data_IF_386224480894
#
_entry.id   IF_386224480894
#
_cell.length_a   1.000
_cell.length_b   1.000
_cell.length_c   1.000
_cell.angle_alpha   90.00
_cell.angle_beta   90.00
_cell.angle_gamma   90.00
#
_symmetry.space_group_name_H-M   'P 1'
#
loop_
_entity.id
_entity.type
_entity.pdbx_description
1 polymer ?
#
# COMPACT_ATOMS: atom_id res chain seq x y z
N UNK A 1 12.20 -16.82 28.97
CA UNK A 1 11.31 -17.25 27.89
C UNK A 1 9.82 -16.56 27.76
N UNK A 2 9.85 -15.80 26.76
CA UNK A 2 8.48 -14.99 26.49
C UNK A 2 7.44 -15.64 26.27
N UNK A 3 6.20 -15.57 26.55
CA UNK A 3 5.13 -16.23 26.59
C UNK A 3 5.05 -16.20 25.15
N UNK A 4 4.41 -17.41 24.27
CA UNK A 4 3.96 -17.32 22.81
C UNK A 4 2.49 -16.14 22.93
N UNK A 5 1.66 -16.28 23.47
CA UNK A 5 0.92 -15.19 23.35
C UNK A 5 1.85 -13.27 23.46
N UNK A 6 2.51 -13.36 24.36
CA UNK A 6 2.79 -12.01 24.29
C UNK A 6 3.71 -11.81 23.24
N UNK A 7 4.45 -12.80 22.16
CA UNK A 7 5.22 -12.94 20.96
C UNK A 7 3.91 -12.40 20.12
N UNK A 8 3.23 -13.24 20.17
CA UNK A 8 2.05 -12.80 19.17
C UNK A 8 1.32 -11.30 19.35
N UNK A 9 1.38 -10.75 20.34
CA UNK A 9 0.54 -9.03 20.94
C UNK A 9 1.87 -8.31 20.27
N UNK A 10 3.54 -8.99 20.93
CA UNK A 10 4.53 -7.93 19.93
C UNK A 10 4.46 -7.80 18.40
N UNK A 11 3.94 -8.54 18.00
CA UNK A 11 4.03 -9.17 16.28
C UNK A 11 3.06 -8.30 16.08
N UNK A 12 1.37 -8.75 16.17
CA UNK A 12 0.70 -7.33 16.10
C UNK A 12 0.41 -6.08 16.33
N UNK A 13 1.28 -5.30 17.38
CA UNK A 13 1.73 -3.84 17.23
C UNK A 13 2.74 -3.65 16.32
N UNK A 14 3.74 -4.33 15.61
CA UNK A 14 4.44 -4.03 14.87
C UNK A 14 3.73 -4.52 13.23
N UNK A 15 2.80 -5.19 13.10
CA UNK A 15 2.25 -5.17 12.21
C UNK A 15 1.22 -3.46 12.04
N UNK A 16 0.51 -3.05 12.65
CA UNK A 16 -0.26 -1.92 12.96
C UNK A 16 0.83 -0.95 12.35
N UNK A 17 1.98 -1.03 13.10
CA UNK A 17 2.94 0.03 12.84
C UNK A 17 3.77 0.10 11.33
N UNK A 18 3.76 -1.10 11.26
CA UNK A 18 3.94 -1.11 9.48
C UNK A 18 3.31 -0.68 8.92
N UNK A 19 1.72 -1.15 9.01
CA UNK A 19 0.20 -0.21 7.92
C UNK A 19 0.53 1.47 8.43
N UNK A 20 0.49 1.63 9.80
CA UNK A 20 0.71 3.22 9.87
C UNK A 20 2.18 4.18 8.81
N UNK A 21 2.95 3.01 8.66
CA UNK A 21 4.21 3.68 8.32
C UNK A 21 3.82 3.67 6.31
N UNK A 22 3.08 2.69 6.18
CA UNK A 22 2.92 2.86 5.11
C UNK A 22 1.63 3.41 4.42
N UNK A 23 0.72 4.12 5.11
CA UNK A 23 0.32 4.92 5.17
C UNK A 23 0.06 6.54 5.33
N UNK A 24 1.42 6.52 5.66
CA UNK A 24 2.48 7.92 5.68
C UNK A 24 3.06 7.86 4.31
N UNK A 25 3.48 6.65 4.42
CA UNK A 25 4.48 7.22 2.27
C UNK A 25 3.50 7.49 1.87
N UNK A 26 2.49 6.36 1.51
CA UNK A 26 1.51 6.72 0.57
C UNK A 26 0.98 8.58 0.71
N UNK A 27 0.49 8.80 1.73
CA UNK A 27 -0.32 10.04 1.72
C UNK A 27 1.20 11.52 1.58
N UNK A 28 2.73 10.94 1.93
CA UNK A 28 3.32 12.14 1.16
C UNK A 28 4.09 11.73 0.02
N UNK A 29 3.61 10.21 -0.73
CA UNK A 29 3.35 10.33 -1.81
C UNK A 29 2.52 11.16 -2.79
N UNK A 30 1.15 10.93 -2.07
CA UNK A 30 -0.19 12.09 -2.50
C UNK A 30 0.21 13.73 -2.70
N UNK A 31 1.01 14.02 -1.33
CA UNK A 31 1.13 15.56 -1.04
C UNK A 31 2.35 15.78 -2.38
N UNK A 32 3.32 14.88 -2.43
CA UNK A 32 4.32 15.02 -3.24
C UNK A 32 3.98 15.41 -4.68
N UNK A 33 2.95 14.58 -5.14
CA UNK A 33 2.49 14.64 -6.43
C UNK A 33 1.52 15.64 -6.61
N UNK A 34 0.67 15.94 -5.73
CA UNK A 34 -0.05 17.46 -5.86
C UNK A 34 0.73 18.65 -5.75
N UNK A 35 1.82 19.20 -4.40
CA UNK A 35 2.50 19.97 -4.32
C UNK A 35 3.70 20.36 -5.48
N UNK A 36 4.25 19.15 -6.18
CA UNK A 36 5.28 18.43 -6.97
C UNK A 36 6.77 18.82 -6.39
N UNK A 37 6.63 18.65 -4.76
CA UNK A 37 7.59 18.73 -4.32
C UNK A 37 8.34 17.55 -3.61
N UNK A 38 9.71 17.32 -4.53
CA UNK A 38 10.52 16.22 -4.09
C UNK A 38 10.77 16.13 -3.07
N UNK A 39 11.27 16.87 -2.14
CA UNK A 39 11.58 16.57 -0.68
C UNK A 39 10.70 15.66 0.01
N UNK A 40 9.39 15.64 -0.45
CA UNK A 40 7.99 14.74 0.22
C UNK A 40 8.19 13.36 -0.05
N UNK A 41 9.06 13.39 -1.35
CA UNK A 41 8.87 12.03 -1.74
C UNK A 41 10.78 11.46 -1.20
N UNK A 42 11.53 12.30 -0.64
CA UNK A 42 12.77 12.03 -0.08
C UNK A 42 11.87 11.14 1.42
N UNK A 43 11.02 11.71 2.25
CA UNK A 43 10.64 11.55 3.54
C UNK A 43 9.37 10.71 3.09
N UNK A 44 8.90 10.46 2.23
CA UNK A 44 8.32 9.15 1.82
C UNK A 44 9.53 7.93 1.67
N UNK A 45 10.24 8.08 0.68
CA UNK A 45 11.35 6.71 0.82
C UNK A 45 12.47 6.79 2.06
N UNK A 46 12.85 7.86 3.04
CA UNK A 46 12.71 7.15 4.23
C UNK A 46 11.92 6.55 5.42
N UNK A 47 10.63 6.80 5.72
CA UNK A 47 9.53 5.95 6.12
C UNK A 47 9.29 4.86 5.65
N UNK A 48 9.49 4.65 4.25
CA UNK A 48 9.24 3.19 3.29
C UNK A 48 10.52 2.19 3.34
N UNK A 49 11.71 2.82 3.90
CA UNK A 49 12.77 2.14 4.80
C UNK A 49 12.87 1.44 6.51
N UNK A 50 12.22 2.07 6.89
CA UNK A 50 11.59 2.38 7.98
C UNK A 50 10.41 0.95 8.06
N UNK A 51 9.84 0.60 7.03
CA UNK A 51 8.93 -0.60 7.05
C UNK A 51 10.03 -1.62 6.86
N UNK A 52 10.54 -1.45 5.78
CA UNK A 52 11.74 -2.89 5.01
C UNK A 52 12.70 -3.17 6.47
N UNK A 53 12.86 -2.36 6.78
CA UNK A 53 13.75 -2.82 8.53
C UNK A 53 13.44 -3.34 9.50
N UNK A 54 11.48 -2.87 9.82
CA UNK A 54 10.48 -3.32 10.65
C UNK A 54 10.17 -5.15 10.18
N UNK A 55 10.12 -5.09 8.79
CA UNK A 55 10.25 -6.34 8.12
C UNK A 55 10.66 -7.49 8.56
N UNK A 56 12.24 -7.00 8.17
CA UNK A 56 13.28 -8.35 8.49
C UNK A 56 12.92 -8.26 9.69
N UNK A 57 13.01 -7.25 10.57
CA UNK A 57 12.95 -7.59 12.28
C UNK A 57 12.09 -8.57 12.96
N UNK A 58 10.30 -8.32 12.04
CA UNK A 58 9.32 -8.97 12.30
C UNK A 58 9.57 -10.38 11.58
N UNK A 59 9.65 -10.47 10.75
CA UNK A 59 10.20 -12.15 9.95
C UNK A 59 11.46 -12.78 11.01
N UNK A 60 12.32 -11.69 11.36
CA UNK A 60 13.35 -12.85 12.65
C UNK A 60 12.51 -13.39 13.54
N UNK A 61 11.70 -12.59 14.61
CA UNK A 61 11.19 -12.61 15.71
C UNK A 61 10.05 -13.77 15.68
N UNK A 62 9.09 -13.50 14.31
CA UNK A 62 8.26 -14.98 13.89
C UNK A 62 8.82 -16.11 13.50
N UNK A 63 10.52 -15.95 13.13
CA UNK A 63 11.24 -17.68 12.87
C UNK A 63 11.69 -18.29 14.52
N UNK A 64 12.14 -17.26 15.32
CA UNK A 64 12.43 -17.39 16.82
C UNK A 64 11.42 -18.01 17.78
N UNK A 65 9.99 -17.63 17.73
CA UNK A 65 9.25 -18.38 18.52
C UNK A 65 9.14 -19.35 18.36
N UNK A 66 9.18 -19.95 19.56
CA UNK A 66 9.22 -21.75 19.95
C UNK A 66 7.22 -21.90 19.88
N UNK A 67 7.00 -22.76 18.81
CA UNK A 67 5.76 -22.73 18.74
C UNK A 67 5.37 -24.53 19.19
N UNK A 68 4.16 -24.94 20.35
CA UNK A 68 4.24 -26.05 21.15
C UNK A 68 3.29 -27.06 20.34
N UNK A 69 2.54 -26.39 19.01
CA UNK A 69 1.30 -27.03 18.95
C UNK A 69 1.48 -26.76 16.97
N UNK A 70 0.09 -27.70 16.12
CA UNK A 70 0.01 -27.08 15.00
C UNK A 70 -0.95 -25.74 14.45
N UNK A 71 -1.68 -25.62 15.62
CA UNK A 71 -2.37 -24.28 15.66
C UNK A 71 -1.42 -22.91 15.66
N UNK A 72 -0.78 -23.23 16.37
CA UNK A 72 0.23 -21.86 16.95
C UNK A 72 0.95 -21.75 15.62
N UNK A 73 1.41 -22.63 14.90
CA UNK A 73 1.96 -22.61 13.72
C UNK A 73 1.69 -22.22 12.47
N UNK A 74 0.34 -22.31 12.25
CA UNK A 74 -0.35 -22.27 11.18
C UNK A 74 -0.86 -20.49 11.63
N UNK A 75 -0.68 -20.12 12.81
CA UNK A 75 -1.14 -19.19 13.19
C UNK A 75 0.30 -17.94 12.83
N UNK A 76 1.58 -17.98 13.32
CA UNK A 76 2.60 -17.55 12.91
C UNK A 76 2.94 -17.29 11.69
N UNK A 77 2.36 -18.82 10.69
CA UNK A 77 2.84 -18.38 9.55
C UNK A 77 1.63 -17.58 8.77
N UNK A 78 0.23 -17.49 8.97
CA UNK A 78 -0.63 -17.02 8.50
C UNK A 78 -0.40 -15.63 8.77
N UNK A 79 0.63 -14.66 10.21
CA UNK A 79 0.88 -13.55 10.98
C UNK A 79 2.37 -13.24 9.33
N UNK A 80 3.35 -13.99 8.98
CA UNK A 80 4.40 -14.31 8.52
C UNK A 80 3.65 -13.57 6.95
N UNK A 81 3.14 -14.04 6.51
CA UNK A 81 2.19 -13.75 4.74
C UNK A 81 1.63 -12.47 5.41
N UNK A 82 0.76 -12.07 6.26
CA UNK A 82 0.22 -10.70 6.84
C UNK A 82 1.57 -9.49 6.21
N UNK A 83 2.27 -10.01 7.00
CA UNK A 83 3.82 -9.27 7.14
C UNK A 83 4.62 -8.87 5.37
N UNK A 84 4.48 -9.91 4.72
CA UNK A 84 5.52 -9.84 3.84
C UNK A 84 4.09 -8.97 2.77
N UNK A 85 2.82 -9.39 2.74
CA UNK A 85 2.00 -7.73 1.85
C UNK A 85 1.97 -6.84 2.46
N UNK A 86 1.98 -6.27 3.35
CA UNK A 86 2.72 -4.92 3.88
C UNK A 86 3.86 -4.32 3.14
N UNK A 87 4.64 -4.89 3.14
CA UNK A 87 6.01 -4.71 2.25
C UNK A 87 5.63 -5.09 1.32
N UNK A 88 5.30 -5.78 0.37
CA UNK A 88 4.97 -5.59 -1.03
C UNK A 88 4.10 -4.80 -1.56
N UNK A 89 3.00 -4.29 -0.77
CA UNK A 89 2.70 -2.71 -0.99
C UNK A 89 3.60 -1.59 -0.73
N UNK A 90 4.65 -2.05 0.31
CA UNK A 90 5.05 -0.23 0.43
C UNK A 90 6.32 -1.06 -0.84
N UNK A 91 6.83 -1.64 -1.26
CA UNK A 91 7.64 -1.74 -2.54
C UNK A 91 6.70 -1.12 -3.79
N UNK A 92 5.58 -1.35 -4.09
CA UNK A 92 4.79 -0.57 -5.17
C UNK A 92 4.97 1.21 -4.94
N UNK A 93 4.95 1.00 -3.51
CA UNK A 93 4.91 2.66 -3.46
C UNK A 93 6.34 2.92 -3.61
N UNK A 94 7.49 2.52 -3.48
CA UNK A 94 8.49 2.62 -3.73
C UNK A 94 8.99 2.90 -5.39
N UNK A 95 8.14 1.95 -6.09
CA UNK A 95 8.28 2.24 -7.32
C UNK A 95 7.32 3.41 -7.84
N UNK A 96 6.12 3.63 -7.34
CA UNK A 96 5.47 5.17 -7.63
C UNK A 96 6.28 5.94 -6.87
N UNK A 97 6.84 6.08 -6.10
CA UNK A 97 7.93 7.68 -5.51
C UNK A 97 8.90 7.52 -6.53
N UNK A 98 9.24 6.65 -7.00
CA UNK A 98 9.97 6.98 -8.64
C UNK A 98 9.46 7.43 -9.69
N UNK A 99 8.44 6.86 -10.02
CA UNK A 99 7.62 7.60 -11.45
C UNK A 99 7.29 9.12 -11.15
N UNK A 100 6.45 9.12 -9.61
CA UNK A 100 6.46 10.79 -9.49
C UNK A 100 7.47 11.58 -9.18
N UNK A 101 8.69 10.89 -8.82
CA UNK A 101 10.20 12.11 -8.87
C UNK A 101 10.20 12.45 -10.37
N UNK A 102 10.32 11.34 -11.56
CA UNK A 102 10.82 11.49 -12.73
C UNK A 102 9.54 12.58 -13.35
N UNK A 103 8.24 12.64 -12.85
CA UNK A 103 7.57 13.31 -13.47
C UNK A 103 7.50 14.47 -12.76
N UNK A 104 7.90 15.10 -11.87
CA UNK A 104 8.60 16.17 -11.30
C UNK A 104 9.88 16.83 -11.84
N UNK A 105 11.22 15.60 -11.63
CA UNK A 105 11.97 16.53 -12.20
C UNK A 105 12.16 16.80 -14.00
N UNK A 106 11.77 16.33 -14.54
CA UNK A 106 11.20 15.96 -15.95
C UNK A 106 10.18 17.05 -16.40
N UNK A 107 9.38 17.86 -15.27
CA UNK A 107 8.41 19.07 -15.28
C UNK A 107 7.51 18.69 -16.12
N UNK A 108 7.19 17.20 -16.03
CA UNK A 108 5.78 16.79 -17.17
C UNK A 108 4.38 17.08 -16.41
N UNK A 109 3.49 17.67 -16.98
CA UNK A 109 2.46 18.43 -16.92
C UNK A 109 1.41 17.03 -17.44
N UNK A 110 0.33 16.95 -16.08
CA UNK A 110 -0.58 16.61 -16.20
C UNK A 110 -2.08 17.23 -15.87
N UNK A 111 -2.77 16.95 -16.84
CA UNK A 111 -4.02 17.93 -16.97
C UNK A 111 -5.17 17.73 -16.11
N UNK A 112 -6.20 19.05 -15.60
CA UNK A 112 -6.73 18.64 -14.70
C UNK A 112 -7.40 17.29 -14.22
N UNK A 113 -8.00 16.53 -14.98
CA UNK A 113 -8.64 15.74 -15.25
C UNK A 113 -7.80 14.09 -14.54
N UNK A 114 -6.85 14.49 -15.41
CA UNK A 114 -5.70 13.50 -14.74
C UNK A 114 -4.59 13.63 -13.77
N UNK A 115 -4.68 14.73 -13.14
CA UNK A 115 -4.46 15.52 -12.08
C UNK A 115 -5.27 14.79 -10.40
N UNK A 116 -6.88 14.96 -11.22
CA UNK A 116 -8.01 14.50 -10.35
C UNK A 116 -8.41 13.42 -10.08
N UNK A 117 -7.85 12.31 -11.05
CA UNK A 117 -8.37 10.79 -11.17
C UNK A 117 -7.02 10.41 -10.09
N UNK A 118 -5.72 10.53 -10.17
CA UNK A 118 -4.88 10.10 -9.79
C UNK A 118 -4.81 10.57 -8.37
N UNK A 119 -5.50 11.90 -8.08
CA UNK A 119 -5.51 12.52 -6.40
C UNK A 119 -6.80 11.27 -5.71
N UNK A 120 -7.77 11.07 -6.71
CA UNK A 120 -9.41 10.35 -5.97
C UNK A 120 -8.81 9.18 -5.69
N UNK A 121 -7.96 7.91 -6.59
CA UNK A 121 -7.50 7.34 -6.37
C UNK A 121 -6.48 6.93 -5.06
N UNK A 122 -5.72 8.24 -4.87
CA UNK A 122 -5.11 8.52 -3.37
C UNK A 122 -5.53 8.26 -2.39
N UNK A 123 -6.69 9.11 -2.66
CA UNK A 123 -7.79 8.81 -1.23
C UNK A 123 -8.13 8.08 -1.14
N UNK A 124 -8.38 7.11 -1.93
CA UNK A 124 -9.22 5.32 -2.09
C UNK A 124 -8.26 4.70 -1.31
N UNK A 125 -7.07 4.32 -1.95
CA UNK A 125 -6.05 3.90 -1.28
C UNK A 125 -5.65 4.23 0.09
N UNK A 126 -5.57 5.50 0.61
CA UNK A 126 -5.25 5.33 1.75
C UNK A 126 -6.51 5.61 3.29
N UNK A 127 -7.72 5.22 2.42
CA UNK A 127 -8.89 4.48 3.09
C UNK A 127 -8.52 2.51 3.41
N UNK A 128 -8.35 2.69 2.38
CA UNK A 128 -7.94 1.11 2.26
C UNK A 128 -6.96 0.93 3.62
N UNK A 129 -5.82 1.47 3.31
CA UNK A 129 -4.67 1.50 4.64
C UNK A 129 -5.10 1.61 6.12
N UNK A 130 -5.83 2.83 6.39
CA UNK A 130 -6.31 3.19 7.75
C UNK A 130 -7.26 1.73 7.83
N UNK A 131 -8.66 1.24 7.00
CA UNK A 131 -9.35 0.78 7.48
C UNK A 131 -8.49 -0.88 7.47
N UNK A 132 -7.78 -1.05 6.99
CA UNK A 132 -6.92 -2.51 7.27
C UNK A 132 -6.38 -2.63 8.58
N UNK A 133 -5.36 -1.40 9.23
CA UNK A 133 -4.91 -1.50 10.30
C UNK A 133 -6.05 -1.71 11.44
N UNK A 134 -7.35 -0.74 11.34
CA UNK A 134 -7.99 -0.58 12.25
C UNK A 134 -9.08 -2.15 12.46
N UNK A 135 -9.26 -2.88 11.41
CA UNK A 135 -9.64 -4.16 11.01
C UNK A 135 -8.59 -5.15 11.91
N UNK A 136 -7.08 -5.56 11.68
CA UNK A 136 -6.05 -5.74 12.17
C UNK A 136 -6.55 -5.59 13.89
N UNK A 137 -6.33 -4.33 14.29
CA UNK A 137 -6.08 -4.54 16.02
C UNK A 137 -7.83 -4.12 16.17
N UNK A 138 -8.78 -4.67 15.87
CA UNK A 138 -10.29 -4.64 15.97
C UNK A 138 -10.82 -6.48 15.86
N UNK A 139 -9.92 -7.08 14.77
CA UNK A 139 -10.40 -8.06 14.55
C UNK A 139 -12.04 -7.56 14.16
N UNK A 140 -12.54 -6.82 13.77
CA UNK A 140 -13.67 -6.68 12.90
C UNK A 140 -13.75 -6.99 11.19
N UNK A 141 -14.79 -7.77 11.17
CA UNK A 141 -15.24 -8.41 10.16
C UNK A 141 -15.56 -7.62 8.98
N UNK A 142 -16.43 -6.82 9.79
CA UNK A 142 -17.50 -5.19 8.38
C UNK A 142 -16.16 -4.70 7.74
N UNK A 143 -15.29 -3.98 8.94
CA UNK A 143 -13.79 -3.29 8.30
C UNK A 143 -12.85 -4.42 7.50
N UNK A 144 -13.03 -5.55 7.47
CA UNK A 144 -12.33 -6.46 6.50
C UNK A 144 -13.36 -6.34 5.04
N UNK A 145 -14.47 -6.80 5.11
CA UNK A 145 -15.56 -6.65 3.97
C UNK A 145 -15.22 -5.24 3.38
N UNK A 146 -15.63 -3.89 4.43
CA UNK A 146 -15.02 -2.52 3.27
C UNK A 146 -13.80 -2.34 2.84
N UNK A 147 -12.49 -3.07 3.20
CA UNK A 147 -11.23 -3.30 2.52
C UNK A 147 -11.61 -3.98 0.65
N UNK A 148 -12.20 -5.42 1.06
CA UNK A 148 -12.03 -5.85 0.01
C UNK A 148 -13.02 -5.07 -1.01
N UNK A 149 -14.08 -4.61 -0.53
CA UNK A 149 -15.10 -3.81 -1.85
C UNK A 149 -14.50 -2.72 -2.33
N UNK A 150 -13.56 -1.70 -1.11
CA UNK A 150 -12.59 -0.68 -2.01
C UNK A 150 -11.66 -1.26 -2.49
N UNK A 151 -11.28 -2.48 -2.61
CA UNK A 151 -10.45 -3.02 -4.02
C UNK A 151 -10.76 -3.37 -5.29
N UNK A 152 -11.96 -3.68 -5.02
CA UNK A 152 -12.53 -4.02 -5.99
C UNK A 152 -13.21 -2.68 -7.13
N UNK A 153 -13.72 -1.41 -6.24
CA UNK A 153 -13.72 -0.35 -6.57
C UNK A 153 -12.76 0.35 -7.22
N UNK A 154 -11.62 0.50 -6.53
CA UNK A 154 -9.98 0.93 -7.27
C UNK A 154 -10.12 0.47 -8.25
N UNK A 155 -9.82 -1.27 -8.19
CA UNK A 155 -9.33 -1.90 -9.39
C UNK A 155 -10.54 -1.72 -10.46
N UNK A 156 -11.58 -1.43 -10.38
CA UNK A 156 -12.56 -1.02 -11.53
C UNK A 156 -12.27 0.66 -12.22
N UNK A 157 -11.77 1.62 -11.31
CA UNK A 157 -11.16 2.83 -11.71
C UNK A 157 -10.18 2.83 -12.01
N UNK A 158 -9.01 2.16 -12.04
CA UNK A 158 -7.83 1.92 -12.75
C UNK A 158 -8.24 1.25 -14.23
N UNK A 159 -8.98 0.17 -14.46
CA UNK A 159 -9.15 -0.21 -15.50
C UNK A 159 -9.73 0.95 -16.31
N UNK A 160 -11.43 1.88 -15.83
CA UNK A 160 -12.22 3.12 -16.28
C UNK A 160 -10.83 4.02 -16.96
N UNK A 161 -10.02 4.72 -15.81
CA UNK A 161 -8.87 5.42 -16.34
C UNK A 161 -8.03 5.27 -17.32
N UNK A 162 -7.35 3.78 -17.34
CA UNK A 162 -6.81 3.70 -18.18
C UNK A 162 -7.41 3.50 -20.10
N UNK A 163 -8.55 2.78 -19.81
CA UNK A 163 -9.08 2.83 -20.77
C UNK A 163 -9.63 4.52 -21.30
N UNK A 164 -10.17 5.28 -20.68
CA UNK A 164 -9.87 6.92 -20.71
C UNK A 164 -8.59 7.65 -21.53
N UNK A 165 -7.91 6.84 -20.73
CA UNK A 165 -6.45 7.38 -20.89
C UNK A 165 -5.76 7.31 -22.50
N UNK A 166 -5.94 5.97 -22.54
CA UNK A 166 -5.66 5.51 -24.43
C UNK A 166 -6.68 6.13 -25.10
N UNK A 167 -7.96 6.26 -25.09
CA UNK A 167 -9.03 7.45 -26.03
C UNK A 167 -7.97 8.56 -25.47
N UNK A 168 -7.45 9.56 -24.71
CA UNK A 168 -7.18 10.94 -25.09
C UNK A 168 -5.76 11.01 -25.56
N UNK A 169 -4.92 9.97 -25.60
CA UNK A 169 -3.65 9.69 -26.16
C UNK A 169 -4.45 9.33 -27.86
N UNK A 170 -5.38 8.81 -27.97
CA UNK A 170 -5.80 8.65 -29.57
C UNK A 170 -6.03 10.14 -29.90
N UNK A 171 -6.70 11.25 -29.24
CA UNK A 171 -7.24 12.39 -30.29
C UNK A 171 -6.58 12.94 -29.50
N UNK A 172 -4.90 13.00 -29.36
CA UNK A 172 -4.01 13.98 -29.08
C UNK A 172 -4.05 14.33 -27.95
N UNK A 173 -5.01 14.58 -27.13
CA UNK A 173 -4.93 14.99 -25.84
C UNK A 173 -4.26 14.96 -24.65
N UNK A 174 -3.76 13.77 -24.67
CA UNK A 174 -2.15 13.34 -23.86
C UNK A 174 -0.85 13.31 -24.59
N UNK A 175 -0.19 13.91 -23.82
CA UNK A 175 1.20 13.68 -24.71
C UNK A 175 1.68 12.34 -24.32
N UNK A 176 2.41 11.49 -25.22
CA UNK A 176 2.49 10.26 -25.38
C UNK A 176 3.83 10.05 -24.22
N UNK A 177 4.81 11.25 -24.28
CA UNK A 177 5.84 11.07 -22.65
C UNK A 177 5.03 11.47 -21.57
N UNK A 178 4.24 11.52 -21.12
CA UNK A 178 3.45 11.21 -19.56
C UNK A 178 2.52 10.76 -19.69
N UNK A 179 2.49 9.65 -20.75
CA UNK A 179 1.31 8.26 -20.78
C UNK A 179 1.88 7.43 -19.19
N UNK A 180 2.97 7.20 -20.18
CA UNK A 180 3.66 5.67 -19.32
C UNK A 180 3.46 5.84 -18.00
N UNK A 181 4.20 6.93 -17.34
CA UNK A 181 4.04 7.81 -16.07
C UNK A 181 2.85 8.12 -15.21
N UNK A 182 2.04 8.68 -16.04
CA UNK A 182 0.54 8.45 -15.28
C UNK A 182 -0.17 6.65 -15.26
N UNK A 183 0.03 6.05 -15.81
CA UNK A 183 -0.72 4.51 -15.78
C UNK A 183 0.02 3.78 -14.93
N UNK A 184 1.15 3.88 -14.85
CA UNK A 184 2.41 3.48 -13.47
C UNK A 184 1.74 4.06 -11.95
N UNK A 185 1.23 5.52 -11.98
CA UNK A 185 0.98 5.99 -11.13
C UNK A 185 -0.39 5.31 -10.51
N UNK A 186 -1.39 5.02 -11.78
CA UNK A 186 -2.92 4.62 -11.11
C UNK A 186 -2.69 3.43 -10.98
N UNK A 187 -1.85 2.75 -11.71
CA UNK A 187 -1.87 0.57 -11.58
C UNK A 187 -1.12 0.76 -10.30
N UNK A 188 -0.31 1.67 -9.84
CA UNK A 188 0.03 1.21 -8.35
C UNK A 188 -0.83 1.11 -7.20
N UNK A 189 -1.69 2.62 -7.36
CA UNK A 189 -2.84 1.88 -6.20
C UNK A 189 -4.18 0.98 -6.64
N UNK A 190 -4.09 0.21 -7.51
CA UNK A 190 -4.83 -1.01 -7.44
C UNK A 190 -3.66 -1.90 -6.62
N UNK A 191 -2.47 -1.83 -7.19
CA UNK A 191 -1.31 -3.08 -6.58
C UNK A 191 -1.22 -3.02 -5.25
N UNK A 192 -1.18 -1.86 -4.58
CA UNK A 192 -1.02 -1.51 -2.88
C UNK A 192 -2.36 -2.05 -2.31
N UNK A 193 -3.63 -1.70 -2.92
CA UNK A 193 -4.49 -2.06 -2.42
C UNK A 193 -4.48 -3.84 -2.43
N UNK A 194 -4.58 -4.03 -3.15
CA UNK A 194 -4.28 -5.41 -3.62
C UNK A 194 -3.72 -6.11 -2.61
N UNK A 195 -2.49 -5.68 -2.48
CA UNK A 195 -1.83 -6.15 -1.47
C UNK A 195 -2.55 -6.30 0.08
N UNK A 196 -3.10 -5.02 0.16
CA UNK A 196 -3.22 -4.91 1.52
C UNK A 196 -4.61 -5.97 1.83
N UNK A 197 -5.42 -6.00 0.53
CA UNK A 197 -6.76 -7.01 0.81
C UNK A 197 -5.93 -8.26 1.18
N UNK A 198 -4.76 -8.56 0.13
CA UNK A 198 -4.31 -10.21 0.73
C UNK A 198 -3.87 -10.39 2.31
N UNK A 199 -3.08 -9.22 2.69
CA UNK A 199 -3.09 -8.95 4.00
C UNK A 199 -3.98 -9.38 5.14
N UNK A 200 -5.19 -8.71 4.77
CA UNK A 200 -6.31 -8.65 5.39
C UNK A 200 -7.05 -9.73 5.42
N UNK A 201 -7.23 -10.53 4.07
CA UNK A 201 -7.99 -11.76 4.15
C UNK A 201 -7.59 -13.19 4.58
N UNK A 202 -5.99 -12.97 4.78
CA UNK A 202 -5.35 -13.86 5.15
C UNK A 202 -5.15 -13.43 6.86
N UNK A 203 -5.19 -12.66 7.68
CA UNK A 203 -5.43 -12.27 8.44
C UNK A 203 -6.55 -12.84 9.45
N UNK A 204 -8.10 -13.14 8.72
CA UNK A 204 -8.84 -13.22 9.47
C UNK A 204 -9.28 -14.89 8.55
N UNK A 205 -8.30 -15.46 8.23
CA UNK A 205 -8.05 -16.95 8.07
C UNK A 205 -7.52 -17.96 8.95
N UNK A 206 -7.43 -17.00 10.20
CA UNK A 206 -6.67 -17.71 11.34
C UNK A 206 -8.03 -18.33 12.33
#
# INVERSE_FOLDING_TARGET
MTNVNDDAKAILERISSMCSNAESVLNLCMLGFQKNKVELLDDAQRISRLVHDEENETVSMLSGVNKNDESEKNRFKTLAVVVGHIEMATDVMDSMIRHIRVKINEKLLFGDKAANEVTQLFKETLDVLKTAKDAILTKNELLRKHVCDKYDSISRLVCDYSEEHEERLVMGICQPKSASLYLNIVDSQSKVAMHIKQAIERYFSQ
#
